data_IF_050221423045
#
_entry.id   IF_050221423045
#
_cell.length_a   1.000
_cell.length_b   1.000
_cell.length_c   1.000
_cell.angle_alpha   90.00
_cell.angle_beta   90.00
_cell.angle_gamma   90.00
#
_symmetry.space_group_name_H-M   'P 1'
#
loop_
_entity.id
_entity.type
_entity.pdbx_description
1 polymer ?
#
# COMPACT_ATOMS: atom_id res chain seq x y z
N UNK A 1 48.67 17.33 29.71
CA UNK A 1 46.67 17.15 29.18
C UNK A 1 46.64 18.10 28.03
N UNK A 2 46.78 17.45 27.18
CA UNK A 2 46.43 17.97 25.22
C UNK A 2 44.60 18.24 25.05
N UNK A 3 44.33 18.78 25.43
CA UNK A 3 42.88 19.21 24.94
C UNK A 3 42.35 19.16 23.32
N UNK A 4 42.26 17.80 22.91
CA UNK A 4 41.76 18.04 21.34
C UNK A 4 40.40 19.28 21.10
N UNK A 5 40.48 20.26 20.49
CA UNK A 5 39.67 20.60 19.94
C UNK A 5 39.05 19.93 18.46
N UNK A 6 37.95 19.35 18.52
CA UNK A 6 37.26 19.03 17.31
C UNK A 6 36.30 20.35 16.68
N UNK A 7 37.22 20.73 15.55
CA UNK A 7 36.33 21.42 14.74
C UNK A 7 35.47 20.44 13.94
N UNK A 8 34.19 20.71 14.26
CA UNK A 8 33.45 20.57 13.33
C UNK A 8 33.19 21.36 12.09
N UNK A 9 33.47 21.15 11.10
CA UNK A 9 33.64 21.79 9.88
C UNK A 9 31.87 21.29 9.30
N UNK A 10 30.88 21.92 9.52
CA UNK A 10 29.69 21.73 8.61
C UNK A 10 29.92 21.88 7.01
N UNK A 11 29.95 21.01 6.01
CA UNK A 11 29.92 21.01 4.61
C UNK A 11 28.71 21.55 4.39
N UNK A 12 28.14 22.71 4.47
CA UNK A 12 26.73 23.09 3.54
C UNK A 12 27.18 23.08 2.36
N UNK A 13 27.01 21.83 2.03
CA UNK A 13 26.32 21.78 0.48
C UNK A 13 24.86 22.15 0.02
N UNK A 14 24.98 23.43 -0.09
CA UNK A 14 24.26 24.15 -1.35
C UNK A 14 23.81 23.50 -2.61
N UNK A 15 23.16 22.47 -2.65
CA UNK A 15 22.45 21.84 -3.70
C UNK A 15 21.83 23.59 -4.29
N UNK A 16 21.62 24.21 -5.55
CA UNK A 16 21.34 24.19 -6.34
C UNK A 16 19.99 23.84 -6.58
N UNK A 17 18.79 22.99 -5.96
CA UNK A 17 17.71 22.80 -6.57
C UNK A 17 17.03 23.92 -7.79
N UNK A 18 17.53 23.60 -8.70
CA UNK A 18 16.65 23.79 -9.74
C UNK A 18 15.00 23.54 -9.68
N UNK A 19 14.47 24.75 -8.96
CA UNK A 19 13.29 24.74 -8.45
C UNK A 19 12.05 24.24 -9.77
N UNK A 20 11.85 22.93 -10.04
CA UNK A 20 11.73 22.22 -11.40
C UNK A 20 9.90 22.72 -10.57
N UNK A 21 9.27 23.53 -11.41
CA UNK A 21 7.59 23.83 -11.06
C UNK A 21 7.04 22.85 -11.01
N UNK A 22 6.47 22.02 -10.11
CA UNK A 22 5.81 20.50 -9.94
C UNK A 22 4.52 21.27 -10.09
N UNK A 23 3.39 20.86 -10.96
CA UNK A 23 2.15 20.53 -11.13
C UNK A 23 1.45 19.81 -10.28
N UNK A 24 0.28 19.76 -9.53
CA UNK A 24 -0.09 19.20 -8.39
C UNK A 24 -1.99 19.31 -8.46
N UNK A 25 -2.05 17.94 -8.99
CA UNK A 25 -3.73 18.77 -8.99
C UNK A 25 -4.27 17.40 -7.27
N UNK A 26 -5.11 18.15 -7.60
CA UNK A 26 -5.89 17.16 -6.22
C UNK A 26 -6.99 16.36 -6.47
N UNK A 27 -7.09 15.32 -6.12
CA UNK A 27 -8.34 14.62 -5.89
C UNK A 27 -9.03 14.03 -5.06
N UNK A 28 -9.90 13.61 -4.74
CA UNK A 28 -11.00 12.88 -3.61
C UNK A 28 -11.35 11.52 -4.19
N UNK A 29 -11.88 10.95 -3.33
CA UNK A 29 -11.88 9.09 -3.28
C UNK A 29 -12.65 8.42 -2.19
N UNK A 30 -12.81 7.19 -2.06
CA UNK A 30 -13.30 6.49 -1.29
C UNK A 30 -12.93 5.16 -1.39
N UNK A 31 -12.11 4.43 -0.24
CA UNK A 31 -11.11 3.34 -0.66
C UNK A 31 -11.68 1.96 0.06
N UNK A 32 -12.54 0.73 -0.32
CA UNK A 32 -13.19 0.02 0.21
C UNK A 32 -12.49 -1.16 -0.14
N UNK A 33 -11.81 -1.99 0.76
CA UNK A 33 -11.39 -3.11 0.97
C UNK A 33 -11.93 -4.14 2.13
N UNK A 34 -11.67 -5.40 1.55
CA UNK A 34 -12.01 -6.47 2.15
C UNK A 34 -10.18 -7.74 2.43
N UNK A 35 -9.68 -7.44 3.21
CA UNK A 35 -8.39 -8.25 3.24
C UNK A 35 -8.76 -9.58 4.16
N UNK A 36 -8.18 -10.92 3.39
CA UNK A 36 -8.28 -11.97 4.03
C UNK A 36 -6.96 -12.55 3.98
N UNK A 37 -6.60 -13.23 4.95
CA UNK A 37 -5.90 -14.19 5.07
C UNK A 37 -5.92 -15.36 6.11
N UNK A 38 -5.93 -16.07 5.66
CA UNK A 38 -6.48 -17.88 6.18
C UNK A 38 -5.28 -18.45 6.21
N UNK A 39 -4.98 -19.06 7.53
CA UNK A 39 -3.80 -19.89 8.08
C UNK A 39 -4.43 -21.51 7.75
N UNK A 40 -3.68 -22.11 7.09
CA UNK A 40 -4.38 -23.38 6.79
C UNK A 40 -3.62 -24.62 7.49
N UNK A 41 -2.01 -24.29 7.54
CA UNK A 41 -1.46 -24.97 8.02
C UNK A 41 -0.53 -24.38 9.37
N UNK A 42 0.82 -24.59 10.08
CA UNK A 42 1.58 -24.43 10.92
C UNK A 42 2.29 -23.36 9.82
N UNK A 43 2.67 -23.98 8.36
CA UNK A 43 3.62 -22.89 7.95
C UNK A 43 2.83 -22.63 6.41
N UNK A 44 1.71 -23.21 6.33
CA UNK A 44 0.79 -22.64 4.67
C UNK A 44 -0.40 -21.92 5.20
N UNK A 45 -0.83 -20.66 4.09
CA UNK A 45 -1.78 -20.05 4.14
C UNK A 45 -2.27 -19.85 3.00
N UNK A 46 -3.57 -18.70 3.13
CA UNK A 46 -4.09 -18.13 1.82
C UNK A 46 -4.12 -16.65 2.20
N UNK A 47 -3.48 -15.73 0.84
CA UNK A 47 -3.85 -14.89 0.62
C UNK A 47 -5.20 -13.70 0.13
N UNK A 48 -6.48 -13.23 0.42
CA UNK A 48 -7.10 -12.84 -0.80
C UNK A 48 -7.64 -11.97 -0.07
N UNK A 49 -6.91 -10.45 -1.20
CA UNK A 49 -7.76 -9.23 -1.03
C UNK A 49 -8.74 -8.84 -2.29
N UNK A 50 -9.67 -7.78 -2.04
CA UNK A 50 -10.43 -7.39 -2.77
C UNK A 50 -11.20 -5.88 -2.65
N UNK A 51 -10.46 -5.27 -3.57
CA UNK A 51 -10.67 -3.40 -3.62
C UNK A 51 -11.46 -3.02 -4.03
N UNK A 52 -11.85 -1.78 -3.77
CA UNK A 52 -12.92 -0.79 -4.56
C UNK A 52 -12.71 0.08 -3.62
N UNK A 53 -12.19 1.42 -5.31
CA UNK A 53 -11.96 2.67 -5.32
C UNK A 53 -12.74 3.48 -6.11
N UNK A 54 -13.63 4.73 -5.49
CA UNK A 54 -14.46 5.50 -5.94
C UNK A 54 -13.82 6.41 -5.88
N UNK A 55 -14.30 7.76 -7.02
CA UNK A 55 -13.65 9.34 -7.18
C UNK A 55 -14.77 9.64 -7.40
N UNK A 56 -14.81 11.09 -7.96
CA UNK A 56 -15.81 12.01 -8.28
C UNK A 56 -16.58 12.36 -6.62
N UNK A 57 -16.53 13.70 -6.04
CA UNK A 57 -17.31 13.85 -5.03
C UNK A 57 -17.33 12.40 -4.22
N UNK A 58 -15.79 11.73 -4.17
CA UNK A 58 -15.65 10.69 -2.98
C UNK A 58 -16.44 9.08 -4.08
N UNK A 59 -17.48 9.56 -3.79
CA UNK A 59 -18.25 8.12 -4.24
C UNK A 59 -19.09 7.67 -5.82
N UNK A 60 -18.77 8.97 -6.39
CA UNK A 60 -19.97 8.72 -7.78
C UNK A 60 -19.26 7.82 -8.77
N UNK A 61 -18.28 7.54 -8.77
CA UNK A 61 -17.71 6.66 -10.06
C UNK A 61 -17.12 5.58 -9.55
N UNK A 62 -16.88 4.55 -9.89
CA UNK A 62 -15.54 3.50 -9.77
C UNK A 62 -14.28 4.32 -10.42
N UNK A 63 -13.22 4.23 -9.74
CA UNK A 63 -12.21 4.16 -10.45
C UNK A 63 -11.22 2.90 -10.76
N UNK A 64 -11.19 2.35 -10.03
CA UNK A 64 -10.25 1.05 -9.73
C UNK A 64 -11.12 -0.09 -8.70
N UNK A 65 -10.76 -1.32 -9.74
CA UNK A 65 -10.91 -2.67 -8.62
C UNK A 65 -9.35 -3.28 -8.52
N UNK A 66 -9.24 -4.06 -7.55
CA UNK A 66 -8.59 -5.11 -7.27
C UNK A 66 -8.52 -6.27 -6.84
N UNK A 67 -8.55 -7.52 -7.29
CA UNK A 67 -8.47 -8.59 -6.63
C UNK A 67 -7.23 -9.27 -6.57
N UNK A 68 -6.73 -9.57 -5.60
CA UNK A 68 -5.34 -10.25 -5.71
C UNK A 68 -5.47 -11.45 -4.59
N UNK A 69 -4.73 -12.51 -5.22
CA UNK A 69 -4.81 -13.91 -4.24
C UNK A 69 -3.02 -14.28 -4.34
N UNK A 70 -3.44 -14.92 -2.89
CA UNK A 70 -1.47 -15.20 -2.67
C UNK A 70 -1.54 -16.64 -1.80
N UNK A 71 -0.12 -17.17 -1.81
CA UNK A 71 0.06 -18.16 -1.45
C UNK A 71 0.79 -17.51 0.07
N UNK A 72 0.71 -18.04 1.11
CA UNK A 72 1.61 -17.37 2.01
C UNK A 72 1.95 -18.91 2.75
N UNK A 73 3.52 -18.42 3.07
CA UNK A 73 4.72 -19.22 3.55
C UNK A 73 4.94 -18.57 5.07
N UNK A 74 4.63 -19.67 6.45
CA UNK A 74 4.96 -19.13 7.96
C UNK A 74 6.39 -19.40 8.20
N UNK A 75 7.33 -18.39 8.20
CA UNK A 75 8.56 -18.69 8.56
C UNK A 75 8.50 -18.73 10.10
N UNK A 76 8.16 -17.83 10.31
CA UNK A 76 7.86 -17.91 12.25
C UNK A 76 6.01 -17.28 12.15
N UNK A 77 5.44 -17.28 13.59
CA UNK A 77 4.50 -16.37 13.58
C UNK A 77 3.82 -15.05 13.70
N UNK A 78 5.86 -14.83 13.56
CA UNK A 78 5.64 -13.19 13.00
C UNK A 78 6.56 -12.80 12.09
N UNK A 79 6.53 -13.70 11.02
CA UNK A 79 7.32 -13.81 9.83
C UNK A 79 7.05 -14.65 8.81
N UNK A 80 6.58 -13.67 7.75
CA UNK A 80 5.56 -14.43 6.51
C UNK A 80 6.29 -14.46 5.29
N UNK A 81 6.53 -15.07 4.54
CA UNK A 81 6.49 -14.72 3.02
C UNK A 81 5.14 -15.12 2.10
N UNK A 82 5.13 -14.10 0.76
CA UNK A 82 3.61 -14.31 0.53
C UNK A 82 4.61 -14.07 -1.07
N UNK A 83 3.88 -15.28 -1.92
CA UNK A 83 3.73 -14.66 -3.25
C UNK A 83 2.55 -14.88 -4.06
N UNK A 84 1.90 -14.20 -4.81
CA UNK A 84 0.46 -13.65 -5.45
C UNK A 84 0.54 -13.20 -6.80
N UNK A 85 -1.05 -12.88 -6.92
CA UNK A 85 -0.87 -11.95 -8.61
C UNK A 85 -2.23 -11.58 -8.23
N UNK A 86 -2.23 -10.55 -8.50
CA UNK A 86 -2.97 -9.20 -8.71
C UNK A 86 -3.53 -9.20 -9.79
N UNK A 87 -5.16 -8.80 -10.34
CA UNK A 87 -5.63 -8.36 -11.43
C UNK A 87 -5.81 -6.79 -10.92
N UNK A 88 -6.29 -6.31 -11.87
CA UNK A 88 -6.43 -4.80 -11.70
C UNK A 88 -7.11 -4.23 -12.73
N UNK A 89 -8.41 -3.61 -12.38
CA UNK A 89 -9.57 -2.85 -13.64
C UNK A 89 -8.85 -0.97 -13.48
N UNK A 90 -8.73 -0.51 -14.09
CA UNK A 90 -8.81 1.22 -13.96
C UNK A 90 -9.92 1.30 -15.18
N UNK A 91 -10.77 2.15 -14.36
CA UNK A 91 -11.83 2.58 -15.11
C UNK A 91 -11.80 3.66 -15.56
N UNK A 92 -12.33 4.10 -16.98
CA UNK A 92 -11.61 5.28 -17.91
C UNK A 92 -12.88 6.50 -17.33
N UNK A 93 -13.72 5.97 -16.74
CA UNK A 93 -14.73 6.86 -16.57
C UNK A 93 -15.25 8.00 -17.69
N UNK A 94 -15.37 6.93 -18.96
CA UNK A 94 -15.86 7.62 -20.22
C UNK A 94 -16.13 6.54 -21.10
N UNK A 95 -17.43 6.04 -21.79
CA UNK A 95 -18.07 5.34 -22.03
C UNK A 95 -17.06 5.18 -23.68
N UNK A 96 -16.43 5.69 -24.21
CA UNK A 96 -15.94 5.88 -25.20
C UNK A 96 -14.39 5.66 -25.17
N UNK A 97 -13.64 5.36 -23.97
CA UNK A 97 -12.39 5.07 -23.89
C UNK A 97 -12.35 3.44 -22.72
N UNK A 98 -11.88 2.61 -23.70
CA UNK A 98 -12.21 1.37 -22.76
C UNK A 98 -10.95 1.40 -21.48
N UNK A 99 -11.92 0.23 -20.46
CA UNK A 99 -10.93 0.57 -19.50
C UNK A 99 -9.66 -0.37 -19.55
N UNK A 100 -8.35 0.13 -18.56
CA UNK A 100 -6.90 -0.69 -18.54
C UNK A 100 -6.58 -1.05 -17.85
N UNK A 101 -6.56 -2.68 -18.07
CA UNK A 101 -5.88 -3.73 -17.08
C UNK A 101 -4.60 -3.85 -16.86
N UNK A 102 -4.30 -4.34 -15.46
CA UNK A 102 -2.82 -4.41 -15.03
C UNK A 102 -2.96 -5.88 -14.69
N UNK A 103 -1.87 -6.63 -15.21
CA UNK A 103 -1.68 -7.49 -14.19
C UNK A 103 -0.38 -7.92 -13.13
N UNK A 104 -0.07 -8.17 -12.28
CA UNK A 104 0.70 -7.98 -11.12
C UNK A 104 1.01 -9.74 -10.67
N UNK A 105 2.05 -9.90 -10.66
CA UNK A 105 3.07 -10.63 -9.94
C UNK A 105 3.70 -9.61 -9.06
N UNK A 106 3.77 -10.85 -7.37
CA UNK A 106 4.34 -10.00 -6.23
C UNK A 106 4.79 -11.09 -5.21
N UNK A 107 5.46 -10.37 -5.02
CA UNK A 107 6.09 -11.32 -3.43
C UNK A 107 6.75 -10.21 -2.60
N UNK A 108 6.62 -10.70 -1.49
CA UNK A 108 6.61 -10.03 0.18
C UNK A 108 6.68 -10.83 0.76
N UNK A 109 7.73 -9.93 1.86
CA UNK A 109 8.22 -10.37 3.43
C UNK A 109 7.46 -9.14 4.24
N UNK A 110 6.82 -9.96 4.95
CA UNK A 110 6.12 -9.30 6.35
C UNK A 110 6.58 -9.63 7.43
N UNK A 111 6.39 -8.93 8.47
CA UNK A 111 6.67 -9.11 9.65
C UNK A 111 6.04 -8.36 10.86
N UNK A 112 5.73 -8.94 12.10
CA UNK A 112 5.51 -8.35 13.24
C UNK A 112 6.01 -8.55 14.75
N UNK A 113 6.01 -6.73 15.06
CA UNK A 113 6.56 -6.58 16.43
C UNK A 113 5.71 -6.43 17.55
N UNK A 114 5.52 -6.94 18.81
CA UNK A 114 4.35 -6.31 19.49
C UNK A 114 5.21 -5.97 20.35
N UNK A 115 4.73 -4.93 20.95
CA UNK A 115 5.69 -3.88 21.98
C UNK A 115 4.23 -3.47 23.20
N UNK A 116 4.53 -2.99 24.41
CA UNK A 116 4.02 -2.78 25.40
C UNK A 116 2.79 -2.14 25.35
N UNK A 117 2.55 -1.30 24.45
CA UNK A 117 1.82 0.20 23.65
C UNK A 117 1.23 -0.13 22.43
N UNK A 118 1.60 -0.66 21.91
CA UNK A 118 1.58 -0.97 19.98
C UNK A 118 2.09 -2.17 19.38
N UNK A 119 0.89 -2.57 18.61
CA UNK A 119 1.89 -3.70 17.65
C UNK A 119 2.25 -2.50 16.26
N UNK A 120 3.12 -3.50 15.79
CA UNK A 120 3.88 -2.84 14.65
C UNK A 120 4.08 -3.99 13.76
N UNK A 121 3.24 -3.90 12.32
CA UNK A 121 3.34 -4.21 11.09
C UNK A 121 4.16 -4.22 10.30
N UNK A 122 5.41 -4.88 9.55
CA UNK A 122 6.21 -4.31 8.71
C UNK A 122 5.79 -4.84 7.44
N UNK A 123 6.11 -4.51 6.35
CA UNK A 123 6.09 -5.42 4.87
C UNK A 123 7.10 -4.96 3.86
N UNK A 124 8.17 -5.44 2.94
CA UNK A 124 8.77 -4.88 1.88
C UNK A 124 7.89 -6.18 0.92
N UNK A 125 7.60 -5.28 -0.16
CA UNK A 125 7.01 -6.18 -1.92
C UNK A 125 7.11 -5.32 -2.78
N UNK A 126 7.87 -6.25 -3.75
CA UNK A 126 8.43 -6.43 -5.03
C UNK A 126 6.77 -6.86 -6.32
N UNK A 127 6.68 -6.18 -6.83
CA UNK A 127 5.73 -6.19 -8.00
C UNK A 127 6.28 -6.07 -9.25
N UNK A 128 6.10 -7.21 -10.02
CA UNK A 128 5.96 -6.60 -11.48
C UNK A 128 4.58 -6.54 -12.00
N UNK A 129 4.71 -5.15 -13.08
CA UNK A 129 3.12 -4.36 -13.40
C UNK A 129 3.60 -4.35 -14.98
N UNK A 130 2.38 -5.31 -14.86
CA UNK A 130 2.10 -5.37 -16.75
C UNK A 130 1.27 -4.61 -17.27
N UNK A 131 1.07 -3.00 -17.76
CA UNK A 131 -0.17 -2.33 -17.87
C UNK A 131 -0.49 -2.30 -19.25
N UNK A 132 -1.89 -2.38 -19.73
CA UNK A 132 -2.30 -1.99 -20.73
C UNK A 132 -1.89 -0.35 -20.87
N UNK A 133 -2.18 -0.17 -22.15
CA UNK A 133 -2.20 1.24 -22.61
C UNK A 133 -2.45 1.58 -23.43
N UNK A 134 -3.20 2.98 -23.57
CA UNK A 134 -3.33 3.46 -25.40
C UNK A 134 -3.03 3.86 -26.25
N UNK A 135 -3.12 3.53 -27.56
CA UNK A 135 -2.01 3.89 -28.86
C UNK A 135 -3.19 4.35 -29.59
N UNK A 136 -3.69 5.44 -29.79
CA UNK A 136 -4.61 6.11 -30.97
C UNK A 136 -5.96 5.88 -30.34
N UNK A 137 -5.96 5.58 -28.85
CA UNK A 137 -7.53 5.43 -28.41
C UNK A 137 -7.60 4.18 -28.16
N UNK A 138 -7.07 3.13 -29.15
CA UNK A 138 -7.21 1.76 -28.59
C UNK A 138 -6.19 0.96 -27.84
N UNK A 139 -6.72 -0.23 -26.71
CA UNK A 139 -5.94 -0.99 -26.08
C UNK A 139 -4.60 -1.31 -26.92
N UNK A 140 -3.72 -1.03 -26.62
CA UNK A 140 -2.26 -1.45 -27.40
C UNK A 140 -2.53 -2.94 -27.21
N UNK A 141 -1.58 -4.18 -28.13
CA UNK A 141 -1.67 -5.21 -28.12
C UNK A 141 -0.05 -5.37 -27.38
N UNK A 142 0.48 -4.47 -26.73
CA UNK A 142 1.43 -4.66 -25.47
C UNK A 142 1.66 -4.20 -24.31
N UNK A 143 2.28 -4.67 -23.64
CA UNK A 143 2.42 -3.91 -22.24
C UNK A 143 3.26 -2.92 -21.67
N UNK A 144 2.96 -2.04 -21.17
CA UNK A 144 4.11 -1.39 -20.54
C UNK A 144 4.38 -1.81 -19.05
N UNK A 145 5.55 -2.18 -19.11
CA UNK A 145 6.01 -3.30 -17.94
C UNK A 145 7.59 -2.35 -17.11
N UNK A 146 6.76 -2.39 -15.38
CA UNK A 146 7.60 -2.08 -14.93
C UNK A 146 7.88 -2.94 -13.31
N UNK A 147 9.11 -2.43 -12.86
CA UNK A 147 9.28 -3.22 -11.36
C UNK A 147 8.69 -2.43 -9.92
N UNK A 148 8.39 -2.28 -9.41
CA UNK A 148 7.97 -1.75 -8.17
C UNK A 148 8.13 -2.00 -6.72
N UNK A 149 8.92 -1.77 -5.79
CA UNK A 149 9.41 -1.91 -4.74
C UNK A 149 8.02 -1.23 -3.47
N UNK A 150 7.84 -1.78 -2.78
CA UNK A 150 7.12 -0.89 -1.46
C UNK A 150 7.33 -1.51 0.06
N UNK A 151 7.41 -0.35 0.87
CA UNK A 151 7.74 -0.30 1.90
C UNK A 151 6.27 0.17 2.77
N UNK A 152 6.14 -0.60 3.54
CA UNK A 152 4.90 -0.87 4.36
C UNK A 152 4.73 -0.70 5.87
N UNK A 153 5.14 0.71 6.61
CA UNK A 153 5.13 0.48 8.54
C UNK A 153 3.52 0.75 8.48
N UNK A 154 2.70 -0.45 9.70
CA UNK A 154 1.73 -0.06 10.37
C UNK A 154 1.64 -0.27 12.11
N UNK A 155 1.43 0.95 12.17
CA UNK A 155 0.89 1.02 13.83
C UNK A 155 -0.44 0.93 14.49
N UNK A 156 -0.47 -0.42 15.39
CA UNK A 156 -1.93 -0.25 16.35
C UNK A 156 -2.08 0.10 17.16
N UNK A 157 -2.46 1.05 17.73
CA UNK A 157 -2.05 1.33 18.99
C UNK A 157 -3.53 1.23 19.92
N UNK A 158 -3.76 0.29 20.78
CA UNK A 158 -4.85 -0.50 21.56
C UNK A 158 -5.19 1.29 22.12
N UNK A 159 -6.76 1.20 22.43
CA UNK A 159 -7.19 2.19 23.18
C UNK A 159 -7.91 1.66 25.28
N UNK A 160 -7.44 0.63 24.85
CA UNK A 160 -7.46 -0.11 26.15
C UNK A 160 -6.56 -0.83 26.76
N UNK A 161 -6.35 -0.93 28.22
CA UNK A 161 -5.23 -1.78 28.61
C UNK A 161 -5.44 -3.40 28.64
N UNK A 162 -4.30 -4.20 28.40
CA UNK A 162 -3.87 -5.29 27.57
C UNK A 162 -3.76 -5.65 26.26
N UNK A 163 -3.69 -4.20 25.52
CA UNK A 163 -3.41 -4.79 23.81
C UNK A 163 -4.42 -4.64 22.73
N UNK A 164 -3.79 -5.46 21.82
CA UNK A 164 -5.43 -5.41 21.16
C UNK A 164 -5.91 -6.64 21.34
N UNK A 165 -7.48 -6.42 21.55
CA UNK A 165 -8.19 -7.86 22.21
C UNK A 165 -9.22 -7.88 21.37
N UNK A 166 -10.11 -9.35 21.06
CA UNK A 166 -12.05 -8.53 20.70
C UNK A 166 -12.35 -7.41 21.74
N UNK A 167 -13.06 -6.82 21.26
CA UNK A 167 -13.83 -5.73 21.46
C UNK A 167 -13.07 -4.80 21.98
N UNK A 168 -11.70 -4.32 21.18
CA UNK A 168 -10.71 -3.26 21.30
C UNK A 168 -11.00 -2.47 20.54
N UNK A 169 -11.45 -0.76 20.43
CA UNK A 169 -11.09 -0.17 19.96
C UNK A 169 -9.51 0.41 19.74
N UNK A 170 -8.90 0.91 18.80
CA UNK A 170 -7.59 1.39 18.43
C UNK A 170 -7.47 2.46 17.57
N UNK A 171 -6.31 3.24 17.78
CA UNK A 171 -5.55 3.94 16.94
C UNK A 171 -4.86 3.29 15.47
N UNK A 172 -4.86 3.46 14.33
CA UNK A 172 -4.35 2.97 13.46
C UNK A 172 -3.45 3.73 12.41
N UNK A 173 -2.21 3.62 12.41
CA UNK A 173 -1.19 4.99 11.45
C UNK A 173 -0.45 3.69 10.79
N UNK A 174 -0.66 4.26 9.17
CA UNK A 174 0.33 3.30 8.45
C UNK A 174 0.93 4.26 7.38
N UNK A 175 2.12 3.94 6.78
CA UNK A 175 2.64 5.00 6.07
C UNK A 175 3.20 3.84 4.90
N UNK A 176 2.88 4.20 3.95
CA UNK A 176 3.80 3.22 2.49
C UNK A 176 4.60 4.05 1.05
N UNK A 177 5.23 3.71 1.24
CA UNK A 177 5.86 4.52 0.41
C UNK A 177 6.66 3.17 -1.02
N UNK A 178 6.55 3.33 -1.86
CA UNK A 178 6.56 3.02 -3.38
C UNK A 178 7.21 3.37 -4.41
N UNK A 179 8.26 2.50 -4.72
CA UNK A 179 9.14 3.11 -5.99
C UNK A 179 9.51 2.38 -7.17
N UNK A 180 9.40 3.16 -8.31
CA UNK A 180 9.64 2.08 -9.38
C UNK A 180 10.71 2.01 -9.68
N UNK A 181 11.31 1.11 -10.95
CA UNK A 181 12.56 0.78 -11.63
C UNK A 181 12.32 0.02 -12.81
N UNK A 182 12.99 -0.02 -13.31
CA UNK A 182 12.73 -0.83 -15.03
C UNK A 182 13.02 0.37 -15.92
N UNK A 183 13.17 -0.90 -17.05
CA UNK A 183 13.84 0.14 -18.48
C UNK A 183 12.93 1.12 -19.02
N UNK A 184 11.53 1.27 -19.00
CA UNK A 184 10.49 2.04 -18.88
C UNK A 184 10.53 3.06 -18.03
N UNK A 185 11.19 3.03 -17.24
CA UNK A 185 10.69 4.12 -16.06
C UNK A 185 11.73 5.21 -16.45
N UNK A 186 11.49 6.30 -16.29
CA UNK A 186 12.53 7.89 -16.94
C UNK A 186 12.52 8.85 -15.84
N UNK A 187 11.54 9.14 -15.21
CA UNK A 187 11.10 9.95 -14.41
C UNK A 187 10.98 10.10 -13.50
N UNK A 188 10.03 9.38 -13.18
CA UNK A 188 9.29 8.98 -11.69
C UNK A 188 9.52 7.47 -10.94
N UNK A 189 10.57 7.99 -10.93
CA UNK A 189 11.50 6.77 -9.92
C UNK A 189 10.51 6.69 -8.58
N UNK A 190 10.27 8.05 -8.17
CA UNK A 190 9.31 7.60 -6.71
C UNK A 190 7.82 7.45 -7.52
N UNK A 191 7.27 6.48 -6.87
CA UNK A 191 5.75 6.20 -7.53
C UNK A 191 4.53 6.72 -6.88
N UNK A 192 4.80 6.64 -5.33
CA UNK A 192 3.88 7.01 -4.22
C UNK A 192 4.07 6.93 -2.91
N UNK A 193 3.75 8.16 -2.39
CA UNK A 193 3.57 7.31 -0.88
C UNK A 193 2.43 7.78 -0.28
N UNK A 194 1.80 7.04 0.79
CA UNK A 194 0.24 6.57 1.12
C UNK A 194 0.72 6.69 2.82
N UNK A 195 -0.03 7.94 3.25
CA UNK A 195 -0.06 7.57 4.72
C UNK A 195 -1.35 7.52 5.17
N UNK A 196 -1.66 7.23 6.16
CA UNK A 196 -3.30 7.01 6.49
C UNK A 196 -3.01 6.84 8.12
N UNK A 197 -4.51 7.57 8.93
CA UNK A 197 -4.48 7.65 10.00
C UNK A 197 -5.95 7.94 10.56
N UNK A 198 -6.47 6.69 11.06
CA UNK A 198 -7.73 6.39 11.55
C UNK A 198 -8.08 5.55 12.70
N UNK A 199 -8.99 5.04 12.87
CA UNK A 199 -9.98 4.25 14.13
C UNK A 199 -10.02 2.87 13.55
N UNK A 200 -10.00 2.27 14.35
CA UNK A 200 -10.38 0.80 14.35
C UNK A 200 -10.79 0.06 15.58
N UNK A 201 -11.42 -1.14 14.73
CA UNK A 201 -12.15 -1.54 15.95
C UNK A 201 -11.95 -3.72 15.99
N UNK A 202 -11.36 -3.82 16.69
CA UNK A 202 -11.49 -5.20 17.26
C UNK A 202 -12.63 -6.26 17.49
N UNK A 203 -13.34 -6.38 16.09
CA UNK A 203 -14.52 -7.27 16.51
C UNK A 203 -14.27 -8.83 17.11
N UNK A 204 -13.54 -9.36 17.10
CA UNK A 204 -12.89 -10.54 17.07
C UNK A 204 -11.56 -10.82 16.76
N UNK A 205 -11.22 -12.13 17.40
CA UNK A 205 -9.61 -12.44 17.48
C UNK A 205 -9.20 -12.48 16.32
N UNK A 206 -10.08 -13.01 14.88
CA UNK A 206 -9.61 -12.58 13.66
C UNK A 206 -9.88 -11.26 12.58
N UNK A 207 -11.14 -10.60 13.32
CA UNK A 207 -11.98 -9.60 12.51
C UNK A 207 -11.77 -8.62 13.11
N UNK A 208 -11.55 -7.62 12.37
CA UNK A 208 -11.11 -5.99 12.61
C UNK A 208 -11.69 -4.94 11.40
N UNK A 209 -11.87 -3.73 11.61
CA UNK A 209 -11.90 -2.67 10.73
C UNK A 209 -11.27 -1.36 10.68
N UNK A 210 -11.11 -1.18 10.03
CA UNK A 210 -10.13 0.61 9.97
C UNK A 210 -11.11 1.66 9.18
N UNK A 211 -11.23 2.27 9.63
CA UNK A 211 -11.91 3.87 9.05
C UNK A 211 -10.96 5.22 9.20
N UNK A 212 -10.88 5.58 8.56
CA UNK A 212 -9.88 7.21 8.43
C UNK A 212 -9.51 7.34 7.48
N UNK A 213 -8.44 8.61 7.30
CA UNK A 213 -8.31 9.42 6.08
C UNK A 213 -6.98 8.73 5.98
N UNK A 214 -6.84 8.61 4.24
CA UNK A 214 -5.85 8.53 3.60
C UNK A 214 -5.34 9.44 2.85
N UNK A 215 -4.43 10.12 2.74
CA UNK A 215 -3.34 10.70 1.72
C UNK A 215 -2.42 9.80 1.11
N UNK A 216 -2.64 10.28 -0.64
CA UNK A 216 -1.93 9.59 -1.39
C UNK A 216 -1.39 10.80 -2.57
N UNK A 217 -0.07 10.78 -1.78
CA UNK A 217 1.04 11.86 -3.15
C UNK A 217 1.64 10.40 -4.04
N UNK A 218 0.95 11.34 -5.59
CA UNK A 218 1.50 10.08 -6.53
C UNK A 218 1.96 10.95 -8.14
N UNK A 219 3.78 10.23 -8.39
CA UNK A 219 4.37 11.19 -9.38
C UNK A 219 3.77 10.10 -10.75
N UNK A 220 3.43 11.21 -11.58
CA UNK A 220 3.16 10.83 -13.04
C UNK A 220 4.33 10.44 -14.11
N UNK A 221 4.17 9.83 -14.82
CA UNK A 221 5.37 9.30 -15.68
C UNK A 221 6.18 11.02 -16.21
N UNK A 222 5.68 11.96 -16.32
CA UNK A 222 6.28 13.15 -16.51
C UNK A 222 7.59 13.50 -15.68
N UNK A 223 7.42 13.07 -14.53
CA UNK A 223 8.42 13.48 -13.59
C UNK A 223 7.96 14.83 -12.55
N UNK A 224 6.82 15.77 -13.33
CA UNK A 224 6.59 17.31 -12.79
C UNK A 224 5.29 17.32 -12.32
N UNK A 225 4.54 16.57 -13.02
CA UNK A 225 2.94 16.33 -12.71
C UNK A 225 2.47 15.25 -11.53
N UNK A 226 2.41 15.86 -10.72
CA UNK A 226 1.80 14.96 -9.30
C UNK A 226 -0.07 14.85 -8.90
N UNK A 227 -0.11 13.78 -8.50
CA UNK A 227 -1.81 13.52 -7.63
C UNK A 227 -1.42 13.81 -6.91
N UNK A 228 -2.24 14.80 -6.14
CA UNK A 228 -2.74 14.26 -4.46
C UNK A 228 -3.84 14.08 -4.18
N UNK A 229 -4.10 12.97 -3.74
CA UNK A 229 -5.37 12.16 -3.55
C UNK A 229 -5.69 12.28 -1.74
N UNK A 230 -6.90 12.94 -1.84
CA UNK A 230 -7.53 13.02 -0.07
C UNK A 230 -8.97 11.58 -0.40
N UNK A 231 -8.28 10.80 0.59
CA UNK A 231 -9.57 10.03 0.79
C UNK A 231 -10.41 9.34 1.60
N UNK A 232 -11.48 8.61 2.33
CA UNK A 232 -11.88 7.98 3.08
C UNK A 232 -12.20 6.46 2.93
N UNK A 233 -11.23 6.25 4.05
CA UNK A 233 -10.91 4.61 3.36
C UNK A 233 -11.25 3.88 4.73
N UNK A 234 -11.93 2.60 3.86
CA UNK A 234 -12.76 1.71 4.88
C UNK A 234 -12.14 0.23 4.78
N UNK A 235 -11.66 -0.19 5.06
CA UNK A 235 -11.00 -1.47 5.08
C UNK A 235 -11.31 -2.49 6.08
N UNK A 236 -11.81 -3.87 6.11
CA UNK A 236 -12.03 -5.07 6.85
C UNK A 236 -10.83 -5.99 6.89
N UNK A 237 -10.69 -6.13 8.10
CA UNK A 237 -9.37 -7.60 7.95
C UNK A 237 -9.81 -8.30 8.59
N UNK A 238 -9.76 -9.35 8.03
CA UNK A 238 -9.97 -10.80 8.70
C UNK A 238 -9.50 -12.51 8.12
N UNK A 239 -8.39 -12.07 9.44
CA UNK A 239 -7.39 -13.48 9.11
C UNK A 239 -8.20 -14.71 10.15
N UNK A 240 -8.57 -15.68 9.25
CA UNK A 240 -8.74 -16.88 9.79
C UNK A 240 -7.66 -17.77 10.07
N UNK A 241 -7.87 -18.69 11.48
CA UNK A 241 -6.92 -20.05 11.70
C UNK A 241 -7.92 -21.20 11.68
N UNK A 242 -7.44 -22.33 10.65
CA UNK A 242 -7.70 -23.06 10.40
C UNK A 242 -7.01 -24.20 11.13
N UNK A 243 -6.25 -24.13 11.45
CA UNK A 243 -5.36 -25.29 12.05
C UNK A 243 -6.32 -26.13 12.92
N UNK A 244 -5.83 -27.30 12.50
CA UNK A 244 -6.37 -28.45 13.42
C UNK A 244 -5.56 -28.56 14.96
N UNK A 245 -6.48 -28.11 15.74
CA UNK A 245 -5.51 -28.04 17.39
C UNK A 245 -5.30 -29.65 17.57
N UNK A 246 -3.93 -29.86 17.59
CA UNK A 246 -3.10 -31.25 18.18
C UNK A 246 -3.94 -31.41 19.18
#
# INVERSE_FOLDING_TARGET
MLRFIFVNTVFALAFSAFAQTKNIVTSEQTWLAYLNQTRLTHRSGIWLDLHARLTDDFAERMSQDIVRLGYVYYLHDNVRLTAGYAYITNFSGDDNIPNLHEHRPWQQVQWYDKRKYFNMMQYLRLEQRYKEHLVSGEVAGSYQFNYRVRYNMALTIPLKSGGVQPKTPFVFINDELMINFGKEIINNYFDQNRFFVGFGYQFTKGLNAHLGYLNVFLERPSGTDFINTHAIRLFVFHNLDLRKEK
#
